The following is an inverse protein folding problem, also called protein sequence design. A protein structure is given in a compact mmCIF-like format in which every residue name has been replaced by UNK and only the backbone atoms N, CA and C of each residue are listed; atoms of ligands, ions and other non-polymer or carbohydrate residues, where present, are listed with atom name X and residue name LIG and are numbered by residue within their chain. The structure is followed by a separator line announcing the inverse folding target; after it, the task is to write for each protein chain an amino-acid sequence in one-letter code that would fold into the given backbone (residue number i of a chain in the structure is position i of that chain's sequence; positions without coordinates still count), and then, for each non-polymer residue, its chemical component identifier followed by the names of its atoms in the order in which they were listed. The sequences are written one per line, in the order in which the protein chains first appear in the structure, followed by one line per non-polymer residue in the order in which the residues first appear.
data_IF_027570741360
#
_entry.id   IF_027570741360
#
_cell.length_a   1.000
_cell.length_b   1.000
_cell.length_c   1.000
_cell.angle_alpha   90.00
_cell.angle_beta   90.00
_cell.angle_gamma   90.00
#
_symmetry.space_group_name_H-M   'P 1'
#
loop_
_entity.id
_entity.type
_entity.pdbx_description
1 polymer ?
#
# COMPACT_ATOMS: atom_id res chain seq x y z
N UNK A 1 -61.10 11.78 21.73
CA UNK A 1 -62.15 10.92 21.11
C UNK A 1 -60.74 9.38 20.17
N UNK A 2 -61.54 8.72 20.03
CA UNK A 2 -61.31 8.02 19.40
C UNK A 2 -60.58 8.54 17.72
N UNK A 3 -61.35 9.03 17.22
CA UNK A 3 -60.88 10.09 15.92
C UNK A 3 -59.83 10.70 16.03
N UNK A 4 -59.91 11.36 16.96
CA UNK A 4 -58.42 12.34 16.89
C UNK A 4 -57.17 11.53 17.50
N UNK A 5 -57.28 10.14 17.75
CA UNK A 5 -56.49 9.17 18.56
C UNK A 5 -56.20 8.45 17.22
N UNK A 6 -57.02 8.24 16.27
CA UNK A 6 -56.77 7.71 14.74
C UNK A 6 -56.16 8.22 14.03
N UNK A 7 -56.38 9.98 14.29
CA UNK A 7 -55.62 10.86 12.83
C UNK A 7 -54.32 10.15 12.98
N UNK A 8 -53.70 9.62 12.56
CA UNK A 8 -51.80 9.48 12.99
C UNK A 8 -51.65 11.04 12.88
N UNK A 9 -51.57 11.64 11.78
CA UNK A 9 -51.29 13.45 11.94
C UNK A 9 -52.07 14.30 11.63
N UNK A 10 -52.07 15.35 12.37
CA UNK A 10 -52.43 17.01 11.34
C UNK A 10 -51.72 17.34 10.01
N UNK A 11 -51.88 17.57 9.28
CA UNK A 11 -50.85 18.61 7.99
C UNK A 11 -49.85 18.68 8.73
N UNK A 12 -49.75 19.73 9.77
CA UNK A 12 -48.60 20.32 10.09
C UNK A 12 -47.80 19.03 10.54
N UNK A 13 -48.19 17.98 11.00
CA UNK A 13 -47.05 16.75 11.32
C UNK A 13 -47.11 15.90 10.64
N UNK A 14 -47.39 16.27 8.98
CA UNK A 14 -47.05 15.17 8.24
C UNK A 14 -45.97 15.95 7.44
N UNK A 15 -45.97 17.55 7.25
CA UNK A 15 -45.17 18.17 6.91
C UNK A 15 -43.91 18.06 7.02
N UNK A 16 -43.91 17.93 8.62
CA UNK A 16 -42.74 18.34 9.58
C UNK A 16 -41.93 16.58 9.17
N UNK A 17 -42.95 15.86 9.68
CA UNK A 17 -42.44 14.12 9.55
C UNK A 17 -41.52 14.05 7.55
N UNK A 18 -42.27 14.65 6.70
CA UNK A 18 -41.79 14.74 5.12
C UNK A 18 -40.46 15.32 5.22
N UNK A 19 -40.64 16.86 6.21
CA UNK A 19 -39.16 17.27 6.10
C UNK A 19 -37.74 16.50 6.84
N UNK A 20 -38.30 15.95 8.28
CA UNK A 20 -37.50 15.38 8.56
C UNK A 20 -36.27 13.64 7.83
N UNK A 21 -37.94 13.48 7.20
CA UNK A 21 -37.28 11.99 6.17
C UNK A 21 -36.05 12.46 4.71
N UNK A 22 -36.82 13.54 4.36
CA UNK A 22 -35.74 14.50 3.92
C UNK A 22 -34.24 14.38 4.09
N UNK A 23 -34.35 15.14 4.98
CA UNK A 23 -33.27 15.63 5.71
C UNK A 23 -32.32 14.38 6.18
N UNK A 24 -32.85 13.02 6.88
CA UNK A 24 -32.28 12.46 6.67
C UNK A 24 -31.78 11.76 5.63
N UNK A 25 -32.13 11.32 4.03
CA UNK A 25 -31.97 10.86 2.92
C UNK A 25 -30.89 11.88 2.54
N UNK A 26 -31.00 13.12 2.92
CA UNK A 26 -29.79 13.53 2.44
C UNK A 26 -28.77 13.20 3.27
N UNK A 27 -28.58 13.25 4.59
CA UNK A 27 -27.63 13.11 5.59
C UNK A 27 -27.37 11.38 4.74
N UNK A 28 -27.88 10.65 4.42
CA UNK A 28 -27.40 9.72 4.35
C UNK A 28 -26.70 9.58 2.92
N UNK A 29 -27.40 10.55 1.57
CA UNK A 29 -26.34 10.85 0.39
C UNK A 29 -25.11 11.67 0.82
N UNK A 30 -25.31 12.10 1.65
CA UNK A 30 -24.05 12.69 2.37
C UNK A 30 -22.93 11.58 2.56
N UNK A 31 -23.62 10.72 3.67
CA UNK A 31 -22.48 10.11 4.03
C UNK A 31 -22.14 8.46 2.90
N UNK A 32 -23.01 8.55 2.16
CA UNK A 32 -22.42 7.58 0.91
C UNK A 32 -21.82 8.40 -0.01
N UNK A 33 -21.16 9.49 -0.27
CA UNK A 33 -20.54 10.22 -0.92
C UNK A 33 -19.05 10.25 -0.38
N UNK A 34 -19.63 10.62 1.00
CA UNK A 34 -17.80 10.09 2.02
C UNK A 34 -17.20 9.12 1.77
N UNK A 35 -18.28 7.97 2.12
CA UNK A 35 -17.70 6.67 2.01
C UNK A 35 -16.57 6.77 0.72
N UNK A 36 -17.14 6.54 0.07
CA UNK A 36 -16.99 6.19 -1.59
C UNK A 36 -16.00 7.41 -1.95
N UNK A 37 -15.54 8.30 -1.45
CA UNK A 37 -13.99 9.21 -1.50
C UNK A 37 -13.69 8.36 -0.83
N UNK A 38 -13.58 7.78 0.71
CA UNK A 38 -12.79 7.42 1.58
C UNK A 38 -12.18 6.25 0.77
N UNK A 39 -13.09 5.39 0.54
CA UNK A 39 -12.69 4.35 -0.25
C UNK A 39 -11.86 4.50 -1.47
N UNK A 40 -11.90 5.47 -2.44
CA UNK A 40 -11.21 6.11 -3.29
C UNK A 40 -9.72 6.17 -2.92
N UNK A 41 -9.68 6.91 -1.84
CA UNK A 41 -8.41 7.70 -1.22
C UNK A 41 -7.66 6.30 -0.51
N UNK A 42 -8.48 5.02 -0.04
CA UNK A 42 -7.95 4.09 0.35
C UNK A 42 -7.05 3.46 -0.96
N UNK A 43 -7.55 2.99 -1.87
CA UNK A 43 -7.76 3.02 -3.03
C UNK A 43 -6.43 2.94 -3.80
N UNK A 44 -6.26 4.45 -3.95
CA UNK A 44 -4.75 5.30 -4.38
C UNK A 44 -3.74 5.09 -3.69
N UNK A 45 -3.61 5.29 -2.38
CA UNK A 45 -3.21 5.20 -0.91
C UNK A 45 -2.46 3.13 -1.13
N UNK A 46 -3.32 2.41 -1.31
CA UNK A 46 -2.83 0.85 -1.64
C UNK A 46 -1.98 1.03 -2.98
N UNK A 47 -2.55 1.28 -3.85
CA UNK A 47 -1.63 1.37 -5.20
C UNK A 47 -0.33 1.96 -4.98
N UNK A 48 -0.17 3.09 -4.50
CA UNK A 48 1.24 3.92 -4.23
C UNK A 48 2.23 3.15 -3.37
N UNK A 49 1.03 1.82 -1.92
CA UNK A 49 2.51 1.83 -1.11
C UNK A 49 3.06 0.43 -1.65
N UNK A 50 1.76 -0.19 -3.09
CA UNK A 50 2.57 -1.36 -3.94
C UNK A 50 3.21 -0.88 -4.77
N UNK A 51 3.21 0.05 -5.29
CA UNK A 51 4.55 0.93 -6.18
C UNK A 51 5.48 0.93 -5.42
N UNK A 52 5.67 1.61 -4.45
CA UNK A 52 6.65 1.83 -3.44
C UNK A 52 7.77 0.53 -2.69
N UNK A 53 6.52 -0.70 -2.81
CA UNK A 53 7.20 -2.00 -2.15
C UNK A 53 7.87 -2.65 -3.37
N UNK A 54 7.29 -2.45 -4.67
CA UNK A 54 7.91 -3.06 -5.63
C UNK A 54 9.28 -2.47 -6.07
N UNK A 55 9.29 -0.87 -5.79
CA UNK A 55 10.35 -0.26 -5.79
C UNK A 55 11.61 -0.46 -4.81
N UNK A 56 11.48 -0.93 -4.20
CA UNK A 56 12.41 -1.51 -2.98
C UNK A 56 12.81 -2.52 -3.00
N UNK A 57 11.76 -3.48 -3.53
CA UNK A 57 12.23 -5.09 -3.52
C UNK A 57 13.33 -4.89 -4.77
N UNK A 58 13.36 -4.08 -5.79
CA UNK A 58 14.09 -3.91 -6.95
C UNK A 58 15.20 -3.27 -6.74
N UNK A 59 15.33 -1.98 -5.89
CA UNK A 59 16.35 -1.36 -5.35
C UNK A 59 17.37 -2.75 -4.30
N UNK A 60 16.60 -3.03 -3.48
CA UNK A 60 16.96 -4.52 -2.74
C UNK A 60 17.92 -5.68 -3.41
N UNK A 61 17.09 -6.04 -4.81
CA UNK A 61 17.90 -6.61 -5.69
C UNK A 61 19.10 -6.18 -6.19
N UNK A 62 18.82 -5.02 -6.42
CA UNK A 62 20.65 -4.58 -7.30
C UNK A 62 21.75 -4.09 -6.02
N UNK A 63 21.23 -4.38 -4.94
CA UNK A 63 21.94 -4.34 -4.03
C UNK A 63 22.57 -5.45 -3.56
N UNK A 64 21.70 -6.26 -3.62
CA UNK A 64 22.45 -7.89 -3.67
C UNK A 64 23.08 -8.92 -4.62
N UNK A 65 22.63 -7.66 -6.15
CA UNK A 65 23.48 -8.35 -7.28
C UNK A 65 25.01 -7.79 -6.76
N UNK A 66 25.02 -6.42 -6.87
CA UNK A 66 26.30 -5.58 -6.69
C UNK A 66 27.39 -6.50 -5.39
N UNK A 67 26.64 -6.49 -4.43
CA UNK A 67 27.16 -7.03 -3.36
C UNK A 67 28.11 -8.38 -3.83
N UNK A 68 27.30 -9.17 -4.61
CA UNK A 68 27.53 -10.44 -5.28
C UNK A 68 28.66 -10.32 -5.91
N UNK A 69 28.96 -9.52 -7.01
CA UNK A 69 29.48 -9.37 -8.19
C UNK A 69 30.80 -8.78 -7.18
N UNK A 70 30.59 -8.01 -6.32
CA UNK A 70 32.22 -7.94 -5.50
C UNK A 70 32.95 -8.17 -4.84
N UNK A 71 31.84 -9.36 -4.15
CA UNK A 71 32.37 -10.48 -3.46
C UNK A 71 32.86 -11.77 -4.38
N UNK A 72 32.49 -12.00 -5.53
CA UNK A 72 32.76 -12.65 -6.27
C UNK A 72 34.10 -12.05 -7.45
N UNK A 73 33.97 -11.11 -7.66
CA UNK A 73 35.78 -9.75 -8.21
C UNK A 73 36.89 -10.14 -6.98
N UNK A 74 36.91 -10.27 -5.79
CA UNK A 74 37.49 -10.15 -4.62
C UNK A 74 37.92 -11.81 -4.40
N UNK A 75 37.25 -13.03 -4.77
CA UNK A 75 37.26 -14.06 -4.60
C UNK A 75 38.40 -14.61 -5.92
N UNK A 76 38.29 -14.38 -6.76
CA UNK A 76 38.66 -14.62 -7.68
C UNK A 76 40.50 -13.82 -7.62
N UNK A 77 40.49 -12.41 -7.63
CA UNK A 77 41.78 -11.54 -7.05
C UNK A 77 42.42 -12.93 -6.24
N UNK A 78 42.19 -13.44 -5.07
CA UNK A 78 42.34 -13.96 -3.69
C UNK A 78 42.76 -15.30 -4.49
N UNK A 79 42.31 -15.83 -5.20
CA UNK A 79 42.78 -17.15 -6.05
C UNK A 79 43.79 -16.73 -7.13
N UNK A 80 43.54 -15.98 -7.48
CA UNK A 80 44.35 -15.48 -8.46
C UNK A 80 46.08 -15.18 -8.03
N UNK A 81 46.05 -14.19 -6.66
CA UNK A 81 47.77 -14.11 -6.28
C UNK A 81 47.36 -15.51 -5.24
N UNK A 82 46.91 -16.59 -5.23
CA UNK A 82 47.08 -17.78 -4.34
C UNK A 82 48.05 -18.44 -5.83
N UNK A 83 47.35 -18.44 -6.64
CA UNK A 83 47.92 -19.46 -7.48
C UNK A 83 49.07 -19.04 -8.23
N UNK A 84 49.57 -17.43 -8.11
CA UNK A 84 50.65 -16.71 -8.26
C UNK A 84 51.70 -17.18 -7.25
N UNK A 85 51.19 -17.45 -6.34
CA UNK A 85 52.17 -17.54 -5.23
C UNK A 85 52.84 -18.84 -5.17
N UNK A 86 51.81 -19.93 -5.16
CA UNK A 86 52.02 -21.43 -5.01
C UNK A 86 52.77 -21.44 -6.42
N UNK A 87 52.84 -20.99 -7.67
CA UNK A 87 53.56 -21.09 -8.72
C UNK A 87 55.25 -20.65 -8.52
N UNK A 88 55.27 -19.13 -7.96
CA UNK A 88 56.72 -19.06 -7.03
C UNK A 88 57.44 -20.12 -6.50
N UNK A 89 56.55 -20.16 -5.24
CA UNK A 89 57.21 -21.11 -4.21
C UNK A 89 57.43 -22.83 -4.91
N UNK A 90 56.68 -22.70 -5.82
CA UNK A 90 57.38 -24.42 -6.79
C UNK A 90 58.67 -23.66 -7.51
N UNK A 91 58.61 -22.93 -8.06
CA UNK A 91 59.95 -22.11 -8.91
C UNK A 91 60.92 -22.22 -8.08
N UNK A 92 61.13 -21.60 -7.05
CA UNK A 92 62.10 -21.55 -6.06
C UNK A 92 62.55 -23.11 -5.12
N UNK A 93 61.71 -23.57 -5.83
CA UNK A 93 62.43 -25.30 -5.04
C UNK A 93 62.92 -25.95 -6.25
N UNK A 94 62.81 -25.59 -6.95
CA UNK A 94 63.89 -26.09 -8.77
C UNK A 94 64.30 -24.97 -9.24
#
# INVERSE_FOLDING_TARGET
SKEAESRPHSMAETLNFRGFMQQLQALIARVDLDMNEARHTVEVKRLALKAAEQKRIQMETLVEQDMKAVRDYHRKREQKEMDAAGVTLYNLKH
#
